data_IF_751049062620
#
_entry.id   IF_751049062620
#
_cell.length_a   1.000
_cell.length_b   1.000
_cell.length_c   1.000
_cell.angle_alpha   90.00
_cell.angle_beta   90.00
_cell.angle_gamma   90.00
#
_symmetry.space_group_name_H-M   'P 1'
#
loop_
_entity.id
_entity.type
_entity.pdbx_description
1 polymer ?
#
# COMPACT_ATOMS: atom_id res chain seq x y z
N UNK A 1 -9.44 13.46 -4.71
CA UNK A 1 -9.07 12.23 -5.70
C UNK A 1 -10.07 12.31 -6.97
N UNK A 2 -11.00 11.46 -6.69
CA UNK A 2 -12.17 11.00 -7.76
C UNK A 2 -12.67 12.19 -8.86
N UNK A 3 -12.93 14.02 -8.13
CA UNK A 3 -13.02 14.66 -9.07
C UNK A 3 -11.47 15.18 -9.79
N UNK A 4 -10.40 15.09 -8.56
CA UNK A 4 -9.20 15.56 -9.78
C UNK A 4 -8.69 14.41 -10.89
N UNK A 5 -9.01 12.88 -10.62
CA UNK A 5 -8.94 11.64 -11.81
C UNK A 5 -9.59 12.26 -12.57
N UNK A 6 -11.30 11.98 -12.55
CA UNK A 6 -12.46 12.31 -13.59
C UNK A 6 -12.75 13.16 -14.26
N UNK A 7 -13.18 14.21 -13.47
CA UNK A 7 -13.18 15.80 -13.57
C UNK A 7 -14.75 16.04 -14.47
N UNK A 8 -14.64 16.22 -15.39
CA UNK A 8 -15.74 16.04 -16.32
C UNK A 8 -16.25 15.03 -17.32
N UNK A 9 -15.24 13.81 -17.57
CA UNK A 9 -15.28 12.69 -18.10
C UNK A 9 -16.60 12.24 -17.56
N UNK A 10 -17.33 12.09 -16.55
CA UNK A 10 -17.96 11.48 -16.00
C UNK A 10 -19.27 12.15 -15.54
N UNK A 11 -20.59 12.08 -15.90
CA UNK A 11 -21.83 12.65 -15.87
C UNK A 11 -22.02 12.80 -14.36
N UNK A 12 -21.62 11.93 -13.41
CA UNK A 12 -21.94 12.62 -11.98
C UNK A 12 -20.42 12.01 -11.21
N UNK A 13 -20.77 12.52 -9.88
CA UNK A 13 -19.28 12.29 -8.71
C UNK A 13 -20.68 11.87 -7.57
N UNK A 14 -20.87 11.18 -6.94
CA UNK A 14 -21.06 11.11 -5.68
C UNK A 14 -20.38 11.11 -4.28
N UNK A 15 -20.68 12.21 -3.61
CA UNK A 15 -19.41 12.58 -2.27
C UNK A 15 -20.05 11.58 -1.50
N UNK A 16 -19.55 10.63 -1.28
CA UNK A 16 -20.32 9.87 0.08
C UNK A 16 -19.00 10.00 1.25
N UNK A 17 -17.98 10.80 1.40
CA UNK A 17 -16.95 11.00 2.12
C UNK A 17 -15.89 10.37 2.11
N UNK A 18 -14.86 9.87 2.90
CA UNK A 18 -14.22 9.00 3.21
C UNK A 18 -14.46 7.70 3.38
N UNK A 19 -13.90 6.80 2.35
CA UNK A 19 -14.01 5.26 2.60
C UNK A 19 -13.93 4.47 3.54
N UNK A 20 -14.61 3.69 4.78
CA UNK A 20 -14.55 3.43 5.41
C UNK A 20 -13.18 2.16 5.86
N UNK A 21 -12.79 1.79 4.60
CA UNK A 21 -11.79 0.22 4.79
C UNK A 21 -10.63 1.07 4.50
N UNK A 22 -10.67 2.06 3.28
CA UNK A 22 -9.63 2.23 2.37
C UNK A 22 -8.44 1.66 1.45
N UNK A 23 -8.98 0.58 1.54
CA UNK A 23 -8.52 -0.57 0.96
C UNK A 23 -9.50 -1.42 -0.38
N UNK A 24 -9.33 -1.95 -1.17
CA UNK A 24 -9.99 -2.91 -1.92
C UNK A 24 -10.88 -3.66 -1.55
N UNK A 25 -11.90 -4.80 -1.94
CA UNK A 25 -12.01 -5.78 -1.47
C UNK A 25 -11.48 -7.19 -1.23
N UNK A 26 -11.88 -7.90 -0.53
CA UNK A 26 -10.72 -9.44 -0.65
C UNK A 26 -11.34 -10.12 -1.62
N UNK A 27 -10.18 -10.87 -2.25
CA UNK A 27 -11.14 -12.06 -3.52
C UNK A 27 -10.41 -13.21 -3.03
N UNK A 28 -11.19 -14.18 -3.38
CA UNK A 28 -11.03 -15.39 -3.38
C UNK A 28 -11.19 -16.42 -4.42
N UNK A 29 -10.70 -16.77 -4.93
CA UNK A 29 -10.73 -18.25 -5.80
C UNK A 29 -11.78 -19.57 -5.01
N UNK A 30 -13.07 -19.65 -5.86
CA UNK A 30 -13.65 -20.92 -5.21
C UNK A 30 -14.26 -21.81 -6.00
N UNK A 31 -13.44 -21.62 -7.00
CA UNK A 31 -14.12 -22.77 -8.21
C UNK A 31 -13.11 -24.05 -8.39
N UNK A 32 -12.01 -24.36 -7.06
CA UNK A 32 -11.30 -25.37 -7.17
C UNK A 32 -11.84 -26.28 -5.41
N UNK A 33 -11.39 -26.80 -5.05
CA UNK A 33 -11.30 -27.72 -3.83
C UNK A 33 -11.25 -26.80 -2.58
N UNK A 34 -9.92 -26.32 -2.71
CA UNK A 34 -9.72 -25.01 -2.00
C UNK A 34 -10.29 -23.81 -2.06
N UNK A 35 -10.70 -23.37 -0.95
CA UNK A 35 -10.51 -21.18 -0.84
C UNK A 35 -8.77 -20.51 -1.11
N UNK A 36 -9.28 -20.09 -2.10
CA UNK A 36 -7.59 -19.72 -2.55
C UNK A 36 -7.52 -18.44 -2.37
N UNK A 37 -7.04 -17.42 -1.92
CA UNK A 37 -6.78 -15.91 -1.39
C UNK A 37 -5.77 -15.04 -2.77
N UNK A 38 -6.88 -14.76 -3.52
CA UNK A 38 -6.15 -14.07 -5.03
C UNK A 38 -6.06 -12.55 -4.62
N UNK A 39 -6.56 -11.95 -3.95
CA UNK A 39 -6.07 -10.64 -3.67
C UNK A 39 -6.40 -10.24 -1.66
N UNK A 40 -5.59 -9.98 -0.94
CA UNK A 40 -6.58 -9.72 0.63
C UNK A 40 -6.69 -8.20 0.27
N UNK A 41 -7.85 -7.73 1.34
CA UNK A 41 -8.96 -6.72 0.89
C UNK A 41 -9.31 -6.50 2.60
N UNK A 42 -10.31 -5.40 2.53
CA UNK A 42 -10.68 -5.20 4.04
C UNK A 42 -11.40 -5.97 4.71
N UNK A 43 -11.54 -7.71 4.18
CA UNK A 43 -12.59 -8.52 5.12
C UNK A 43 -10.88 -9.56 5.25
N UNK A 44 -10.78 -9.75 6.32
CA UNK A 44 -9.83 -10.19 6.59
C UNK A 44 -10.13 -11.83 6.40
N UNK A 45 -8.93 -13.02 6.47
CA UNK A 45 -8.85 -14.23 6.45
C UNK A 45 -9.68 -14.87 7.15
N UNK A 46 -9.18 -14.67 8.23
CA UNK A 46 -9.75 -14.53 9.49
C UNK A 46 -11.11 -14.51 9.88
N UNK A 47 -11.26 -13.77 9.55
CA UNK A 47 -12.79 -13.50 9.72
C UNK A 47 -13.45 -14.21 8.83
N UNK A 48 -12.60 -14.61 7.20
CA UNK A 48 -13.66 -15.71 6.40
C UNK A 48 -13.68 -16.97 6.80
N UNK A 49 -12.43 -17.78 7.72
CA UNK A 49 -12.34 -19.01 7.57
C UNK A 49 -13.01 -19.21 8.85
N UNK A 50 -13.23 -18.30 9.66
CA UNK A 50 -13.99 -18.58 11.01
C UNK A 50 -16.17 -18.07 10.64
N UNK A 51 -16.19 -17.52 9.45
CA UNK A 51 -17.88 -17.31 8.51
C UNK A 51 -17.75 -18.92 8.25
N UNK A 52 -16.85 -19.06 7.40
CA UNK A 52 -16.96 -20.59 6.75
C UNK A 52 -16.54 -21.97 7.33
N UNK A 53 -15.56 -21.69 8.49
CA UNK A 53 -15.57 -22.92 8.65
C UNK A 53 -14.18 -23.63 7.86
N UNK A 54 -13.96 -23.32 6.88
CA UNK A 54 -13.07 -23.68 5.69
C UNK A 54 -11.86 -22.53 5.46
N UNK A 55 -10.40 -23.75 5.53
CA UNK A 55 -9.04 -22.95 5.74
C UNK A 55 -9.17 -22.26 4.00
N UNK A 56 -8.99 -21.07 4.23
CA UNK A 56 -8.04 -20.21 2.95
C UNK A 56 -6.51 -20.52 2.71
N UNK A 57 -6.42 -21.04 1.63
CA UNK A 57 -4.59 -21.05 1.04
C UNK A 57 -4.47 -19.47 0.64
N UNK A 58 -3.56 -19.31 1.37
CA UNK A 58 -2.79 -17.54 0.96
C UNK A 58 -1.69 -18.22 0.20
N UNK A 59 -1.37 -18.76 -0.63
CA UNK A 59 -0.25 -18.82 -1.46
C UNK A 59 -0.74 -19.45 -2.79
N UNK A 60 -1.48 -18.89 -3.68
CA UNK A 60 -2.25 -20.01 -4.55
C UNK A 60 -1.46 -19.53 -5.95
N UNK A 61 -0.13 -18.84 -6.03
CA UNK A 61 0.71 -19.14 -7.20
C UNK A 61 0.62 -17.48 -7.63
N UNK A 62 1.55 -16.89 -8.13
CA UNK A 62 1.55 -15.51 -8.34
C UNK A 62 0.74 -14.96 -9.60
N UNK A 63 0.91 -16.43 -10.16
CA UNK A 63 -0.53 -16.42 -11.78
C UNK A 63 -1.83 -15.72 -11.72
N UNK A 64 -2.07 -16.14 -10.14
CA UNK A 64 -3.87 -16.26 -9.83
C UNK A 64 -4.75 -14.94 -10.40
N UNK A 65 -4.79 -14.97 -11.76
CA UNK A 65 -6.45 -14.24 -12.08
C UNK A 65 -7.59 -13.25 -11.58
N UNK A 66 -6.54 -12.22 -10.60
CA UNK A 66 -7.35 -11.29 -9.97
C UNK A 66 -7.20 -9.90 -10.96
N UNK A 67 -8.42 -8.90 -11.13
CA UNK A 67 -7.93 -7.64 -11.16
C UNK A 67 -6.96 -6.85 -10.73
N UNK A 68 -6.04 -6.25 -11.12
CA UNK A 68 -5.22 -5.70 -9.95
C UNK A 68 -3.87 -6.18 -10.03
N UNK A 69 -3.38 -6.99 -10.62
CA UNK A 69 -2.39 -7.74 -10.91
C UNK A 69 -1.46 -6.97 -12.20
N UNK A 70 -1.90 -5.86 -13.10
CA UNK A 70 -0.84 -4.98 -13.85
C UNK A 70 -0.20 -3.98 -12.87
N UNK A 71 0.39 -4.54 -12.14
CA UNK A 71 1.59 -3.84 -11.63
C UNK A 71 1.42 -2.04 -10.95
N UNK A 72 0.93 -1.08 -11.96
CA UNK A 72 1.12 0.06 -11.62
C UNK A 72 0.02 1.02 -11.11
N UNK A 73 -1.11 0.24 -10.79
CA UNK A 73 -2.25 0.87 -10.26
C UNK A 73 -2.48 1.58 -8.61
N UNK A 74 -1.13 0.74 -8.30
CA UNK A 74 -0.74 1.42 -6.58
C UNK A 74 0.04 2.27 -6.79
N UNK A 75 1.41 2.37 -7.83
CA UNK A 75 2.34 3.12 -7.24
C UNK A 75 2.05 4.40 -7.58
N UNK A 76 2.83 5.13 -6.52
CA UNK A 76 2.51 6.19 -6.77
C UNK A 76 3.69 7.46 -7.98
N UNK A 77 3.69 8.48 -8.76
CA UNK A 77 4.67 8.67 -9.41
C UNK A 77 6.23 9.05 -9.01
N UNK A 78 6.35 9.02 -7.59
CA UNK A 78 7.88 8.75 -7.22
C UNK A 78 8.04 7.92 -6.87
N UNK A 79 9.08 7.46 -6.78
CA UNK A 79 9.56 6.48 -6.28
C UNK A 79 9.09 5.91 -4.44
N UNK A 80 8.58 4.63 -4.31
CA UNK A 80 8.13 4.35 -3.35
C UNK A 80 9.35 3.20 -2.74
N UNK A 81 9.71 3.46 -1.78
CA UNK A 81 10.52 2.58 -0.99
C UNK A 81 10.07 1.96 0.25
N UNK A 82 10.48 0.55 0.76
CA UNK A 82 10.39 -0.31 1.70
C UNK A 82 11.29 0.25 2.74
N UNK A 83 11.06 0.40 4.01
CA UNK A 83 11.95 0.87 4.76
C UNK A 83 12.68 -0.44 5.49
N UNK A 84 12.01 -1.83 5.63
CA UNK A 84 12.15 -2.99 5.64
C UNK A 84 13.26 -3.90 4.73
N UNK A 85 13.78 -3.21 3.14
CA UNK A 85 14.36 -3.84 2.37
C UNK A 85 15.46 -3.11 2.27
N UNK A 86 16.68 -4.24 2.27
CA UNK A 86 18.05 -3.75 2.18
C UNK A 86 18.46 -3.14 1.78
N UNK A 87 19.27 -1.73 2.30
CA UNK A 87 19.76 -0.24 1.71
C UNK A 87 18.41 0.56 1.42
N UNK A 88 17.36 0.41 2.03
CA UNK A 88 16.23 1.60 1.89
C UNK A 88 16.89 2.78 2.30
N UNK A 89 17.70 3.14 3.43
CA UNK A 89 17.94 4.15 4.06
C UNK A 89 18.85 5.31 2.80
N UNK A 90 20.11 3.70 2.61
CA UNK A 90 21.39 4.17 1.65
C UNK A 90 20.33 5.12 0.20
N UNK A 91 19.64 3.92 -0.06
CA UNK A 91 19.32 4.50 -1.55
C UNK A 91 18.19 5.79 -1.24
N UNK A 92 17.07 6.06 -0.41
CA UNK A 92 16.94 7.01 -0.06
C UNK A 92 17.82 8.34 -0.02
N UNK A 93 18.56 8.18 0.39
CA UNK A 93 19.54 9.66 0.30
C UNK A 93 20.30 9.58 -1.00
N UNK A 94 20.44 8.52 -1.40
CA UNK A 94 21.41 9.02 -2.42
C UNK A 94 20.49 9.32 -3.53
N UNK A 95 19.11 9.18 -3.57
CA UNK A 95 18.13 10.05 -4.34
C UNK A 95 18.50 11.64 -4.72
N UNK A 96 18.68 12.12 -3.60
CA UNK A 96 18.73 13.31 -2.89
C UNK A 96 17.23 14.07 -3.13
N UNK A 97 17.19 15.21 -2.56
CA UNK A 97 16.01 15.81 -2.12
C UNK A 97 15.28 15.30 -0.56
N UNK A 98 14.22 15.42 -0.84
CA UNK A 98 13.41 15.87 0.38
C UNK A 98 13.03 14.25 0.29
N UNK A 99 12.96 13.41 1.36
CA UNK A 99 12.59 12.32 2.03
C UNK A 99 11.17 12.69 2.44
N UNK A 100 10.31 11.72 1.93
CA UNK A 100 8.55 11.70 2.77
C UNK A 100 9.18 10.30 3.58
N UNK A 101 7.96 10.17 5.10
CA UNK A 101 7.92 9.67 5.83
C UNK A 101 6.68 8.70 5.48
N UNK A 102 6.14 7.38 5.62
CA UNK A 102 4.79 6.92 5.46
C UNK A 102 4.60 5.76 6.78
N UNK A 103 4.15 5.52 7.98
CA UNK A 103 4.37 4.52 9.13
C UNK A 103 3.39 4.80 9.78
N UNK A 104 3.62 3.66 11.02
CA UNK A 104 2.71 3.65 12.11
C UNK A 104 4.03 4.60 13.45
N UNK A 105 5.46 3.99 13.32
CA UNK A 105 6.26 4.43 13.85
C UNK A 105 6.66 5.05 12.77
N UNK A 106 7.25 6.78 13.80
CA UNK A 106 7.99 7.44 13.39
C UNK A 106 9.42 7.13 12.65
N UNK A 107 9.98 8.40 11.41
CA UNK A 107 10.87 7.98 10.61
C UNK A 107 12.55 7.58 11.55
N UNK A 108 12.10 7.70 12.84
CA UNK A 108 13.62 7.32 13.42
C UNK A 108 14.14 5.64 13.52
N UNK A 109 13.38 5.14 13.43
CA UNK A 109 13.10 3.78 12.84
C UNK A 109 14.15 3.27 12.03
N UNK A 110 14.52 4.21 10.76
CA UNK A 110 15.09 4.41 9.76
C UNK A 110 16.07 5.67 10.00
N UNK A 111 15.96 6.51 9.94
CA UNK A 111 16.69 7.81 9.48
C UNK A 111 16.92 8.55 10.46
N UNK A 112 18.26 9.11 10.64
CA UNK A 112 18.76 10.02 11.64
C UNK A 112 18.08 11.61 11.55
N UNK A 113 17.74 12.33 12.82
CA UNK A 113 17.18 13.89 12.70
C UNK A 113 17.78 14.08 11.84
N UNK A 114 16.95 14.82 10.68
CA UNK A 114 17.33 15.61 9.90
C UNK A 114 17.19 15.22 8.61
N UNK A 115 17.49 13.97 8.61
CA UNK A 115 17.57 13.40 6.94
C UNK A 115 16.03 13.28 6.62
N UNK A 116 15.03 13.26 7.11
CA UNK A 116 13.38 13.31 6.95
C UNK A 116 12.90 14.69 6.68
N UNK A 117 12.70 14.75 5.91
CA UNK A 117 11.48 16.12 6.13
C UNK A 117 10.35 15.98 7.43
N UNK A 118 10.63 16.53 8.52
CA UNK A 118 9.28 16.19 9.32
C UNK A 118 7.85 16.34 9.01
N UNK A 119 8.06 17.70 7.91
CA UNK A 119 6.25 18.07 7.54
C UNK A 119 5.71 16.82 6.27
N UNK A 120 6.79 16.37 6.00
CA UNK A 120 6.33 14.60 4.74
C UNK A 120 6.66 13.83 5.85
N UNK A 121 6.29 13.44 6.76
CA UNK A 121 6.35 12.72 7.69
C UNK A 121 4.65 12.18 8.06
N UNK A 122 4.02 11.27 7.34
CA UNK A 122 2.65 10.79 7.79
C UNK A 122 2.76 8.98 8.78
N UNK A 123 2.52 9.59 10.14
CA UNK A 123 2.02 8.53 11.72
C UNK A 123 0.65 7.90 11.51
N UNK A 124 0.69 6.83 11.18
CA UNK A 124 -0.85 6.37 11.81
C UNK A 124 -0.71 5.52 12.97
N UNK A 125 -2.28 5.73 13.75
CA UNK A 125 -2.12 5.23 15.21
C UNK A 125 -2.63 3.70 15.06
N UNK A 126 -2.92 2.49 13.96
CA UNK A 126 -2.89 1.52 13.62
C UNK A 126 -2.84 1.27 12.63
N UNK A 127 -3.27 -0.43 11.93
CA UNK A 127 -2.78 -0.62 10.86
C UNK A 127 -4.77 -0.32 9.86
N UNK A 128 -5.05 -0.14 10.96
CA UNK A 128 -7.04 0.03 9.91
C UNK A 128 -6.89 1.74 9.53
N UNK A 129 -6.30 2.57 10.78
CA UNK A 129 -6.11 3.86 9.85
C UNK A 129 -4.88 3.86 8.99
N UNK A 130 -4.49 3.64 9.12
CA UNK A 130 -3.09 3.29 7.67
C UNK A 130 -3.89 2.59 6.90
N UNK A 131 -4.42 1.30 6.31
CA UNK A 131 -5.12 1.18 5.62
C UNK A 131 -6.37 2.38 5.31
N UNK A 132 -6.88 2.84 5.85
CA UNK A 132 -7.96 4.02 5.32
C UNK A 132 -7.28 4.86 4.71
N UNK A 133 -5.99 5.67 5.25
CA UNK A 133 -5.58 6.93 4.92
C UNK A 133 -4.51 6.37 3.75
N UNK A 134 -4.28 5.44 3.36
CA UNK A 134 -2.67 4.55 2.74
C UNK A 134 -3.10 5.86 0.89
N UNK A 135 -4.12 5.40 0.27
CA UNK A 135 -4.03 6.33 -0.77
C UNK A 135 -3.99 7.48 -1.22
N UNK A 136 -5.03 8.02 0.09
CA UNK A 136 -4.97 9.51 0.51
C UNK A 136 -3.14 10.19 1.03
N UNK A 137 -2.68 9.41 1.28
CA UNK A 137 -1.46 10.01 1.98
C UNK A 137 -0.30 9.71 0.94
N UNK A 138 -0.52 8.93 0.45
CA UNK A 138 0.52 8.61 -1.10
C UNK A 138 0.27 9.85 -2.25
N UNK A 139 -0.84 10.15 -2.05
CA UNK A 139 -1.26 11.55 -3.10
C UNK A 139 -1.22 12.93 -2.63
N UNK A 140 -1.01 13.06 -1.25
CA UNK A 140 -0.92 14.11 -0.67
C UNK A 140 1.06 14.09 -0.42
N UNK A 141 2.08 13.15 -0.14
CA UNK A 141 3.03 12.82 -0.47
C UNK A 141 3.77 13.23 -1.61
N UNK A 142 3.01 12.55 -2.69
CA UNK A 142 3.39 12.63 -3.95
C UNK A 142 3.64 14.20 -4.90
N UNK A 143 2.60 14.90 -3.96
CA UNK A 143 2.09 16.61 -4.43
C UNK A 143 3.05 17.40 -3.73
N UNK A 144 3.63 16.23 -2.39
CA UNK A 144 4.39 17.62 -1.96
C UNK A 144 5.85 18.09 -2.32
N UNK A 145 6.20 17.52 -3.40
CA UNK A 145 7.45 17.79 -4.14
C UNK A 145 8.48 17.01 -3.26
N UNK A 146 8.61 15.74 -2.76
CA UNK A 146 9.54 15.07 -2.16
C UNK A 146 10.14 13.98 -3.16
N UNK A 147 10.99 13.58 -3.45
CA UNK A 147 12.03 13.08 -4.21
C UNK A 147 11.60 10.84 -4.02
N UNK A 148 11.52 10.51 -2.94
CA UNK A 148 10.99 9.44 -2.58
C UNK A 148 10.07 9.58 -1.31
N UNK A 149 9.39 8.91 -1.28
CA UNK A 149 8.48 7.95 -0.06
C UNK A 149 9.09 6.60 0.54
N UNK A 150 9.72 6.61 1.72
CA UNK A 150 9.43 5.66 2.67
C UNK A 150 8.67 5.45 3.30
N UNK A 151 8.41 3.81 3.26
CA UNK A 151 7.32 3.47 4.32
C UNK A 151 7.84 2.28 4.81
N UNK A 152 6.76 2.48 6.03
CA UNK A 152 6.63 1.29 7.09
C UNK A 152 5.69 0.54 6.71
N UNK A 153 6.19 -0.91 6.61
CA UNK A 153 5.16 -2.02 6.39
C UNK A 153 5.13 -2.30 8.01
N UNK A 154 3.43 -2.50 7.92
CA UNK A 154 3.39 -3.50 9.45
C UNK A 154 3.76 -4.88 9.48
N UNK A 155 4.45 -5.09 10.68
CA UNK A 155 4.97 -6.53 11.27
C UNK A 155 4.07 -7.52 10.82
N UNK A 156 2.49 -7.29 10.97
CA UNK A 156 1.43 -8.38 11.04
C UNK A 156 0.98 -9.00 9.73
N UNK A 157 1.09 -10.14 9.40
CA UNK A 157 0.42 -10.74 8.66
C UNK A 157 -0.94 -11.18 8.70
N UNK A 158 -1.57 -10.89 9.71
CA UNK A 158 -2.96 -11.28 10.00
C UNK A 158 -4.30 -10.08 9.54
N UNK A 159 -5.44 -9.67 9.89
CA UNK A 159 -6.23 -8.90 9.18
C UNK A 159 -5.79 -8.03 8.62
N UNK A 160 -6.27 -6.83 8.39
CA UNK A 160 -5.83 -5.61 7.64
C UNK A 160 -4.84 -5.00 7.16
N UNK A 161 -3.72 -5.75 8.28
CA UNK A 161 -2.10 -5.78 8.29
C UNK A 161 -1.61 -6.52 6.65
N UNK A 162 -2.60 -7.75 6.53
CA UNK A 162 -1.85 -8.48 5.32
C UNK A 162 -2.55 -7.58 3.87
N UNK A 163 -3.72 -6.74 3.93
CA UNK A 163 -3.86 -6.07 2.70
C UNK A 163 -2.97 -4.85 2.35
N UNK A 164 -2.46 -4.16 4.09
CA UNK A 164 -1.69 -2.94 3.68
C UNK A 164 -0.55 -3.24 3.19
N UNK A 165 0.28 -4.44 3.76
CA UNK A 165 1.94 -5.16 3.31
C UNK A 165 1.46 -5.28 1.80
N UNK A 166 0.00 -6.28 0.97
CA UNK A 166 0.10 -6.30 -0.38
C UNK A 166 0.13 -5.13 -0.79
N UNK A 167 -0.22 -4.41 -0.70
CA UNK A 167 -0.35 -2.88 -1.23
C UNK A 167 0.56 -1.69 -1.27
N UNK A 168 0.94 -2.14 -0.25
CA UNK A 168 2.76 -1.18 -0.23
C UNK A 168 3.81 -2.09 -0.75
N UNK A 169 4.20 -3.53 -1.34
CA UNK A 169 4.88 -4.32 -1.87
C UNK A 169 4.35 -4.02 -3.40
N UNK A 170 3.42 -3.80 -3.58
CA UNK A 170 2.88 -3.71 -5.35
C UNK A 170 3.13 -2.36 -5.68
N UNK A 171 3.03 -1.14 -4.84
CA UNK A 171 3.58 0.08 -4.62
C UNK A 171 5.21 0.56 -4.94
N UNK A 172 5.51 -0.30 -4.26
CA UNK A 172 7.37 -0.57 -4.36
C UNK A 172 7.47 -0.90 -5.55
N UNK A 173 7.68 -1.92 -5.95
CA UNK A 173 7.55 -2.93 -7.02
C UNK A 173 7.73 -1.59 -8.46
N UNK A 174 7.17 -0.68 -8.67
CA UNK A 174 6.88 0.37 -9.74
C UNK A 174 8.02 1.02 -10.06
N UNK A 175 8.92 1.56 -8.64
CA UNK A 175 9.99 2.65 -9.32
C UNK A 175 11.25 2.34 -9.45
N UNK A 176 11.86 0.94 -9.38
CA UNK A 176 13.12 0.51 -9.47
C UNK A 176 13.28 -0.87 -10.96
N UNK A 177 12.70 -0.66 -11.76
CA UNK A 177 12.21 -1.60 -12.97
C UNK A 177 13.32 -0.90 -14.41
N UNK A 178 14.55 0.13 -14.22
CA UNK A 178 14.70 0.30 -15.28
C UNK A 178 16.52 0.50 -14.71
N UNK A 179 17.34 -0.16 -15.16
CA UNK A 179 17.84 -1.29 -16.12
C UNK A 179 18.01 -3.01 -15.86
N UNK A 180 17.85 -3.62 -16.89
CA UNK A 180 18.24 -4.64 -16.61
C UNK A 180 18.15 -4.94 -18.01
N UNK A 181 18.82 -4.97 -19.00
CA UNK A 181 19.08 -5.30 -20.74
C UNK A 181 19.69 -6.57 -20.54
#
# INVERSE_FOLDING_TARGET
AVAEDLGSRVDLILDGGAAFVGVESTVLDITGKDMILLRPGGCSVEEIELATGERVVRDGGREARSPGTRHRHYAPSIPLMLHDHEGARERALALGGRIAWLGMAGAEILFDRGETDEELSLVFSSPENYARGLFHALRVLERSGAAVIVAERPGSRTGISLALRDRLERASGGGLRGEEK
#
